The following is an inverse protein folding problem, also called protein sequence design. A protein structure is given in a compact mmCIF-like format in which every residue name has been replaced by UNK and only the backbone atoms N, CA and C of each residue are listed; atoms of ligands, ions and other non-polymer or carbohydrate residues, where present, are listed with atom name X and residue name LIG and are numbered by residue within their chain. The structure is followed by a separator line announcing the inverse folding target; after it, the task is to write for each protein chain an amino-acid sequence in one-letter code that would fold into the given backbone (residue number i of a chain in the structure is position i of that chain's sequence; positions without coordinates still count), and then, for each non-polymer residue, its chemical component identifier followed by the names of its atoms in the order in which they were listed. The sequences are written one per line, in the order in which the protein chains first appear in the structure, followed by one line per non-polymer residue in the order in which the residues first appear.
data_IF_089620397652
#
_entry.id   IF_089620397652
#
_cell.length_a   1.000
_cell.length_b   1.000
_cell.length_c   1.000
_cell.angle_alpha   90.00
_cell.angle_beta   90.00
_cell.angle_gamma   90.00
#
_symmetry.space_group_name_H-M   'P 1'
#
loop_
_entity.id
_entity.type
_entity.pdbx_description
1 polymer ?
#
# COMPACT_ATOMS: atom_id res chain seq x y z
N UNK A 1 -18.89 -40.35 -62.64
CA UNK A 1 -17.43 -39.40 -61.86
C UNK A 1 -18.05 -38.34 -60.98
N UNK A 2 -18.70 -38.49 -60.54
CA UNK A 2 -18.74 -37.50 -59.25
C UNK A 2 -18.57 -37.44 -58.01
N UNK A 3 -17.28 -36.28 -57.69
CA UNK A 3 -16.96 -36.71 -56.04
C UNK A 3 -17.32 -36.30 -54.94
N UNK A 4 -17.81 -37.22 -53.85
CA UNK A 4 -18.32 -36.60 -52.96
C UNK A 4 -17.34 -35.86 -51.88
N UNK A 5 -17.60 -34.45 -51.25
CA UNK A 5 -16.70 -34.04 -50.56
C UNK A 5 -17.22 -34.38 -49.70
N UNK A 6 -16.84 -34.89 -48.25
CA UNK A 6 -17.07 -34.68 -46.91
C UNK A 6 -16.36 -33.22 -46.06
N UNK A 7 -17.18 -32.55 -46.24
CA UNK A 7 -16.92 -31.08 -45.18
C UNK A 7 -16.99 -31.12 -43.56
N UNK A 8 -15.97 -32.16 -42.97
CA UNK A 8 -15.44 -32.04 -41.46
C UNK A 8 -15.54 -30.36 -40.81
N UNK A 9 -16.43 -31.02 -40.40
CA UNK A 9 -16.74 -29.20 -39.69
C UNK A 9 -16.39 -29.87 -37.83
N UNK A 10 -15.15 -28.85 -37.90
CA UNK A 10 -14.45 -29.05 -36.28
C UNK A 10 -15.36 -27.86 -35.44
N UNK A 11 -15.75 -28.37 -34.33
CA UNK A 11 -15.75 -27.37 -33.52
C UNK A 11 -14.67 -26.18 -32.65
N UNK A 12 -14.61 -25.02 -32.81
CA UNK A 12 -13.23 -24.04 -32.64
C UNK A 12 -14.05 -23.94 -31.02
N UNK A 13 -13.23 -24.80 -29.89
CA UNK A 13 -13.46 -24.68 -28.69
C UNK A 13 -12.80 -23.41 -27.74
N UNK A 14 -13.30 -22.10 -28.05
CA UNK A 14 -12.58 -20.94 -27.15
C UNK A 14 -12.61 -20.55 -25.58
N UNK A 15 -11.43 -21.13 -25.72
CA UNK A 15 -10.87 -21.23 -23.97
C UNK A 15 -11.18 -19.20 -23.26
N UNK A 16 -11.85 -19.18 -22.82
CA UNK A 16 -11.74 -18.47 -22.07
C UNK A 16 -11.20 -18.18 -21.06
N UNK A 17 -9.60 -17.67 -21.05
CA UNK A 17 -8.32 -17.30 -20.25
C UNK A 17 -9.43 -16.30 -19.23
N UNK A 18 -10.12 -16.84 -17.87
CA UNK A 18 -9.65 -15.23 -17.11
C UNK A 18 -9.02 -14.93 -16.60
N UNK A 19 -8.78 -13.59 -16.63
CA UNK A 19 -7.78 -12.48 -15.86
C UNK A 19 -7.49 -12.99 -14.40
N UNK A 20 -6.78 -13.80 -13.72
CA UNK A 20 -6.46 -13.97 -12.72
C UNK A 20 -5.61 -12.46 -11.88
N UNK A 21 -6.61 -12.08 -11.60
CA UNK A 21 -5.92 -11.00 -10.72
C UNK A 21 -5.03 -11.05 -9.74
N UNK A 22 -3.77 -11.32 -9.82
CA UNK A 22 -2.53 -11.28 -8.93
C UNK A 22 -2.70 -10.18 -7.89
N UNK A 23 -3.30 -11.32 -6.20
CA UNK A 23 -3.04 -10.66 -5.20
C UNK A 23 -1.76 -10.24 -5.13
N UNK A 24 -1.70 -8.98 -4.87
CA UNK A 24 0.15 -8.84 -4.07
C UNK A 24 0.41 -9.13 -3.12
N UNK A 25 1.44 -9.35 -2.62
CA UNK A 25 2.03 -9.73 -1.45
C UNK A 25 1.78 -9.72 -0.01
N UNK A 26 0.93 -10.21 0.41
CA UNK A 26 0.60 -9.67 2.38
C UNK A 26 1.96 -9.65 3.35
N UNK A 27 2.33 -8.39 3.49
CA UNK A 27 3.57 -8.36 4.60
C UNK A 27 2.91 -7.51 5.22
N UNK A 28 4.28 -7.20 6.55
CA UNK A 28 4.43 -5.63 7.48
C UNK A 28 5.67 -5.07 6.66
N UNK A 29 4.84 -3.98 7.60
CA UNK A 29 6.61 -2.68 7.25
C UNK A 29 7.41 -2.86 8.51
N UNK A 30 8.42 -2.19 8.60
CA UNK A 30 8.97 -2.67 9.85
C UNK A 30 8.74 -1.51 11.23
N UNK A 31 8.89 -2.69 11.84
CA UNK A 31 8.94 -2.48 13.47
C UNK A 31 9.50 -1.20 13.98
N UNK A 32 9.01 -0.05 14.67
CA UNK A 32 9.52 0.88 15.34
C UNK A 32 8.71 2.33 14.81
N UNK A 33 9.30 3.58 15.49
CA UNK A 33 8.47 4.33 15.44
C UNK A 33 8.66 5.81 14.03
N UNK A 34 7.80 6.18 13.28
CA UNK A 34 7.36 6.50 12.05
C UNK A 34 7.40 8.38 12.36
N UNK A 35 8.42 8.91 12.67
CA UNK A 35 7.94 10.25 12.31
C UNK A 35 7.19 10.89 10.89
N UNK A 36 5.84 11.30 11.12
CA UNK A 36 5.52 11.80 9.95
C UNK A 36 6.06 13.75 10.20
N UNK A 37 5.96 14.39 8.44
CA UNK A 37 6.47 14.93 8.20
C UNK A 37 5.89 16.13 7.42
N UNK A 38 5.65 17.08 7.53
CA UNK A 38 5.83 18.13 6.33
C UNK A 38 7.32 18.40 5.38
N UNK A 39 7.50 18.44 4.02
CA UNK A 39 8.28 19.08 3.97
C UNK A 39 8.76 20.60 4.06
N UNK A 40 9.42 21.09 5.01
CA UNK A 40 10.06 22.36 5.42
C UNK A 40 10.06 23.26 3.97
N UNK A 41 10.63 24.61 4.59
CA UNK A 41 11.05 25.67 3.26
C UNK A 41 11.97 26.43 3.29
N UNK A 42 13.18 26.74 2.33
CA UNK A 42 14.82 26.85 2.15
C UNK A 42 14.79 28.07 3.17
N UNK A 43 15.16 28.83 3.91
CA UNK A 43 15.89 29.22 5.14
C UNK A 43 14.93 29.37 6.39
N UNK A 44 14.06 28.31 6.51
CA UNK A 44 13.62 27.55 7.73
C UNK A 44 13.62 26.14 7.87
N UNK A 45 13.11 25.33 9.01
CA UNK A 45 13.52 23.90 9.45
C UNK A 45 12.96 23.29 8.39
N UNK A 46 14.01 22.53 8.19
CA UNK A 46 14.12 21.08 7.16
C UNK A 46 12.90 20.85 6.84
N UNK A 47 12.25 20.32 8.29
CA UNK A 47 10.74 19.49 7.98
C UNK A 47 9.64 20.57 9.26
N UNK A 48 8.13 20.05 9.25
CA UNK A 48 7.80 20.31 9.82
C UNK A 48 6.88 19.41 10.09
N UNK A 49 7.12 18.51 12.00
CA UNK A 49 6.41 17.65 12.55
C UNK A 49 5.18 17.63 12.61
N UNK A 50 4.44 16.41 12.67
CA UNK A 50 3.40 15.99 12.42
C UNK A 50 2.84 14.74 13.18
N UNK A 51 3.21 15.18 14.78
CA UNK A 51 2.78 14.73 15.66
C UNK A 51 0.80 13.63 15.66
N UNK A 52 0.27 14.65 15.29
CA UNK A 52 -0.93 13.95 15.10
C UNK A 52 -0.65 12.52 14.18
N UNK A 53 -0.11 13.03 12.79
CA UNK A 53 0.29 11.52 12.18
C UNK A 53 1.24 10.85 12.50
N UNK A 54 1.89 10.99 13.08
CA UNK A 54 2.72 9.90 13.42
C UNK A 54 2.48 8.55 14.62
N UNK A 55 2.86 7.79 14.24
CA UNK A 55 3.09 6.45 15.01
C UNK A 55 4.06 5.52 14.96
N UNK A 56 3.62 4.03 15.87
CA UNK A 56 5.31 3.00 15.96
C UNK A 56 4.11 1.87 16.01
N UNK A 57 5.25 0.98 15.13
CA UNK A 57 4.76 0.12 14.87
C UNK A 57 4.63 -1.00 15.87
N UNK A 58 4.57 -1.99 16.52
CA UNK A 58 4.34 -2.90 17.62
C UNK A 58 4.99 -3.94 16.99
N UNK A 59 4.47 -4.67 15.91
CA UNK A 59 5.04 -5.68 15.12
C UNK A 59 3.15 -6.45 14.57
N UNK A 60 3.33 -7.78 14.02
CA UNK A 60 1.73 -8.73 13.28
C UNK A 60 0.95 -7.46 12.81
N UNK A 61 1.56 -6.58 12.00
CA UNK A 61 0.28 -5.24 11.72
C UNK A 61 -0.47 -4.26 12.57
N UNK A 62 0.38 -4.07 13.60
CA UNK A 62 -0.60 -3.35 15.11
C UNK A 62 0.87 -2.46 15.12
N UNK A 63 -0.04 -1.61 15.21
CA UNK A 63 0.56 0.25 15.74
C UNK A 63 -0.07 0.77 16.42
N UNK A 64 0.43 1.74 17.47
CA UNK A 64 0.28 2.67 18.06
C UNK A 64 0.75 4.27 18.09
N UNK A 65 -0.33 5.22 18.24
CA UNK A 65 -0.04 6.31 18.26
C UNK A 65 -0.56 7.25 19.48
N UNK A 66 -0.43 8.83 19.92
CA UNK A 66 -0.70 9.77 20.92
C UNK A 66 -2.40 9.27 21.20
N UNK A 67 -3.23 9.17 20.09
CA UNK A 67 -4.65 9.39 19.98
C UNK A 67 -5.00 7.61 20.12
N UNK A 68 -4.32 6.42 20.41
CA UNK A 68 -4.85 5.32 20.41
C UNK A 68 -4.13 4.28 19.98
N UNK A 69 -4.43 3.11 19.96
CA UNK A 69 -4.01 1.53 18.79
C UNK A 69 -4.48 1.29 17.98
N UNK A 70 -4.27 0.46 17.40
CA UNK A 70 -5.29 -0.02 15.81
C UNK A 70 -3.71 -1.05 15.47
N UNK A 71 -4.76 -1.18 13.58
CA UNK A 71 -4.30 -2.50 12.83
C UNK A 71 -3.91 -1.54 11.23
N UNK A 72 -3.14 -2.34 10.66
CA UNK A 72 -2.56 -1.76 9.43
C UNK A 72 -2.61 -3.55 8.66
N UNK A 73 -2.67 -2.72 6.93
CA UNK A 73 -3.07 -4.58 6.29
C UNK A 73 -2.08 -3.31 5.33
N UNK A 74 -0.59 -4.70 4.51
CA UNK A 74 0.04 -4.18 3.65
C UNK A 74 -0.15 -4.91 2.77
N UNK A 75 -0.28 -4.53 1.32
CA UNK A 75 -0.02 -5.69 0.11
C UNK A 75 0.98 -4.32 -0.55
N UNK A 76 1.48 -4.96 -1.30
CA UNK A 76 2.74 -4.98 -1.72
C UNK A 76 3.54 -3.83 -1.48
N UNK A 77 3.52 -2.71 -2.08
CA UNK A 77 3.94 -0.71 -1.78
C UNK A 77 3.22 -0.33 -1.19
N UNK A 78 1.54 -0.87 -0.49
CA UNK A 78 0.77 -0.27 -0.06
C UNK A 78 0.61 -0.59 1.43
N UNK A 79 0.43 0.51 1.99
CA UNK A 79 -0.03 0.37 3.46
C UNK A 79 -1.54 1.17 4.58
N UNK A 80 -2.50 0.33 4.44
CA UNK A 80 -3.68 0.98 4.55
C UNK A 80 -3.99 0.48 6.19
N UNK A 81 -4.19 1.58 6.22
CA UNK A 81 -4.57 1.49 8.13
C UNK A 81 -6.39 0.94 8.60
N UNK A 82 -6.44 0.11 8.72
CA UNK A 82 -7.40 -0.83 8.93
C UNK A 82 -8.08 -0.59 10.33
N UNK A 83 -7.97 0.07 11.76
CA UNK A 83 -8.72 0.01 12.79
C UNK A 83 -8.04 1.23 13.36
N UNK A 84 -8.23 2.08 14.29
CA UNK A 84 -8.38 2.94 15.06
C UNK A 84 -7.80 4.52 14.87
N UNK A 85 -7.11 5.53 15.53
CA UNK A 85 -7.25 6.44 15.31
C UNK A 85 -7.04 6.83 13.90
N UNK A 86 -5.75 5.89 12.50
CA UNK A 86 -5.57 6.54 11.75
C UNK A 86 -6.59 5.99 10.44
N UNK A 87 -7.25 4.92 10.91
CA UNK A 87 -8.43 4.21 9.71
C UNK A 87 -8.43 4.64 8.92
N UNK A 88 -8.34 3.92 7.83
CA UNK A 88 -8.69 4.73 6.25
C UNK A 88 -7.24 5.49 5.77
N UNK A 89 -6.56 5.87 6.56
CA UNK A 89 -5.29 6.63 5.88
C UNK A 89 -4.42 5.56 5.02
N UNK A 90 -4.03 5.64 3.92
CA UNK A 90 -3.60 5.17 3.13
C UNK A 90 -1.75 5.33 2.71
N UNK A 91 -0.93 4.69 2.64
CA UNK A 91 0.39 5.01 2.49
C UNK A 91 1.38 4.34 1.54
N UNK A 92 1.93 4.72 0.40
CA UNK A 92 3.02 4.27 -0.07
C UNK A 92 4.58 3.62 0.01
N UNK A 93 4.70 3.08 0.24
CA UNK A 93 6.26 2.33 0.53
C UNK A 93 7.58 2.72 -0.32
N UNK A 94 7.74 3.91 0.00
CA UNK A 94 8.38 4.43 -1.11
C UNK A 94 10.16 3.14 -0.96
N UNK A 95 10.75 3.19 0.08
CA UNK A 95 11.70 2.94 0.51
C UNK A 95 11.12 2.08 1.81
N UNK A 96 12.16 0.68 1.83
CA UNK A 96 12.06 0.26 3.57
C UNK A 96 11.98 1.28 4.49
N UNK A 97 11.22 1.18 5.67
CA UNK A 97 11.22 2.56 6.31
C UNK A 97 10.69 3.88 5.79
N UNK A 98 10.64 4.32 4.58
CA UNK A 98 10.45 5.40 4.04
C UNK A 98 8.73 5.26 3.35
N UNK A 99 7.91 6.05 4.26
CA UNK A 99 6.44 5.90 3.63
C UNK A 99 5.48 7.32 2.63
N UNK A 100 4.87 7.55 2.12
CA UNK A 100 4.21 8.46 1.68
C UNK A 100 3.10 8.31 1.67
N UNK A 101 2.08 9.43 2.41
CA UNK A 101 0.98 9.62 2.09
C UNK A 101 0.08 9.82 1.16
N UNK A 102 -0.92 8.88 0.76
CA UNK A 102 -2.03 8.74 -0.36
C UNK A 102 -3.29 9.80 0.13
N UNK A 103 -3.56 10.36 -0.89
CA UNK A 103 -5.21 10.88 -1.25
C UNK A 103 -5.39 10.73 -2.43
N UNK A 104 -6.60 9.46 -2.08
CA UNK A 104 -7.37 9.83 -3.25
C UNK A 104 -6.65 8.91 -4.19
N UNK A 105 -5.25 8.35 -4.12
CA UNK A 105 -4.33 7.44 -4.75
C UNK A 105 -3.45 8.10 -5.36
N UNK A 106 -3.47 9.10 -5.15
CA UNK A 106 -2.09 9.88 -5.29
C UNK A 106 -1.09 10.29 -4.22
N UNK A 107 0.07 10.67 -4.44
CA UNK A 107 0.80 11.05 -3.51
C UNK A 107 0.85 12.19 -2.89
N UNK A 108 0.69 12.66 -1.28
CA UNK A 108 0.99 13.82 -0.71
C UNK A 108 1.95 14.23 -0.45
N UNK A 109 2.39 15.55 0.23
CA UNK A 109 3.24 15.69 0.49
C UNK A 109 3.97 15.40 2.07
N UNK A 110 2.57 14.53 2.45
CA UNK A 110 3.49 14.22 4.07
C UNK A 110 4.37 12.70 3.74
N UNK A 111 5.34 13.02 4.34
CA UNK A 111 6.11 11.50 4.35
C UNK A 111 6.27 11.48 5.86
N UNK A 112 6.53 9.67 6.17
CA UNK A 112 6.76 8.77 7.42
C UNK A 112 8.16 8.13 7.32
N UNK A 113 8.90 8.67 8.38
CA UNK A 113 10.20 8.20 8.29
C UNK A 113 10.58 7.14 9.70
N UNK A 114 10.58 6.22 9.43
CA UNK A 114 11.12 5.40 10.30
C UNK A 114 12.34 6.09 11.29
N UNK A 115 12.40 6.38 12.52
CA UNK A 115 13.58 7.05 13.34
C UNK A 115 14.32 5.67 14.42
N UNK A 116 13.78 4.99 14.85
CA UNK A 116 14.20 3.89 15.87
C UNK A 116 13.31 2.30 15.67
N UNK A 117 14.54 1.41 15.95
CA UNK A 117 13.84 -0.13 15.69
C UNK A 117 13.11 -0.29 17.05
#
# INVERSE_FOLDING_TARGET
MHRLALLLAAPIATLCAAPVLAQEAIGTIQRGSYACELPGHAGREASIAMPEASFRIRGASRYVSPQGDGTYLRRGDRVTFTSGPHNGDSYRVEAPGSLRKLEDGAVTRLRCIRRSR
#
